data_IF_333232275011
#
_entry.id   IF_333232275011
#
_cell.length_a   1.000
_cell.length_b   1.000
_cell.length_c   1.000
_cell.angle_alpha   90.00
_cell.angle_beta   90.00
_cell.angle_gamma   90.00
#
_symmetry.space_group_name_H-M   'P 1'
#
loop_
_entity.id
_entity.type
_entity.pdbx_description
1 polymer ?
#
# COMPACT_ATOMS: atom_id res chain seq x y z
N UNK A 1 60.10 50.98 -54.86
CA UNK A 1 59.44 52.18 -53.92
C UNK A 1 58.66 51.76 -52.87
N UNK A 2 59.46 52.25 -51.54
CA UNK A 2 58.77 52.95 -50.26
C UNK A 2 58.31 51.94 -49.52
N UNK A 3 58.52 51.94 -48.31
CA UNK A 3 58.27 51.16 -47.28
C UNK A 3 57.30 52.03 -46.41
N UNK A 4 56.65 50.93 -45.72
CA UNK A 4 55.81 51.42 -43.63
C UNK A 4 55.65 49.69 -43.59
N UNK A 5 55.97 49.80 -41.97
CA UNK A 5 55.74 49.17 -40.92
C UNK A 5 54.37 49.32 -40.55
N UNK A 6 53.26 48.81 -39.82
CA UNK A 6 52.66 49.23 -38.55
C UNK A 6 51.38 48.03 -37.96
N UNK A 7 52.28 47.38 -37.19
CA UNK A 7 51.25 46.92 -35.76
C UNK A 7 50.07 47.04 -35.49
N UNK A 8 49.55 45.66 -34.81
CA UNK A 8 48.64 45.45 -34.03
C UNK A 8 47.56 45.52 -33.96
N UNK A 9 46.25 44.36 -34.19
CA UNK A 9 45.77 44.69 -33.02
C UNK A 9 45.22 43.07 -33.31
N UNK A 10 44.85 42.50 -32.25
CA UNK A 10 44.05 40.99 -31.63
C UNK A 10 42.98 41.33 -31.19
N UNK A 11 42.02 40.90 -32.29
CA UNK A 11 40.81 40.84 -31.71
C UNK A 11 40.56 39.65 -30.86
N UNK A 12 40.09 40.38 -29.49
CA UNK A 12 39.22 39.37 -28.41
C UNK A 12 37.71 38.93 -28.75
N UNK A 13 37.36 37.99 -29.08
CA UNK A 13 35.94 37.78 -29.62
C UNK A 13 35.35 37.30 -28.21
N UNK A 14 34.72 38.35 -27.96
CA UNK A 14 33.44 37.76 -26.39
C UNK A 14 32.88 37.66 -26.75
N UNK A 15 32.82 35.78 -26.59
CA UNK A 15 31.40 35.37 -27.05
C UNK A 15 30.68 35.13 -25.85
N UNK A 16 29.45 35.53 -26.09
CA UNK A 16 28.61 36.29 -25.30
C UNK A 16 27.31 35.27 -24.79
N UNK A 17 27.95 34.07 -24.24
CA UNK A 17 27.51 32.91 -23.93
C UNK A 17 25.90 33.11 -23.10
N UNK A 18 24.98 33.19 -24.36
CA UNK A 18 23.78 33.01 -23.09
C UNK A 18 23.37 32.28 -22.88
N UNK A 19 23.76 31.56 -21.62
CA UNK A 19 23.05 30.80 -20.64
C UNK A 19 21.41 30.97 -20.77
N UNK A 20 20.57 30.53 -21.95
CA UNK A 20 19.67 29.70 -21.51
C UNK A 20 19.55 28.74 -20.60
N UNK A 21 19.26 29.33 -19.32
CA UNK A 21 18.55 28.53 -18.35
C UNK A 21 17.22 27.90 -18.74
N UNK A 22 17.02 26.76 -19.01
CA UNK A 22 15.86 26.13 -19.15
C UNK A 22 15.40 24.99 -17.97
N UNK A 23 14.68 26.41 -17.46
CA UNK A 23 13.93 26.29 -16.81
C UNK A 23 12.40 25.34 -16.54
N UNK A 24 13.21 24.10 -16.78
CA UNK A 24 12.29 23.25 -16.17
C UNK A 24 11.00 22.98 -15.24
N UNK A 25 10.12 23.08 -16.07
CA UNK A 25 8.88 23.59 -14.98
C UNK A 25 8.73 22.39 -14.55
N UNK A 26 8.99 22.89 -13.09
CA UNK A 26 8.57 22.14 -11.32
C UNK A 26 7.29 21.33 -11.66
N UNK A 27 7.21 19.94 -12.01
CA UNK A 27 6.02 19.07 -12.11
C UNK A 27 5.18 19.60 -11.28
N UNK A 28 3.73 20.16 -11.33
CA UNK A 28 3.45 20.54 -10.09
C UNK A 28 2.77 19.45 -9.27
N UNK A 29 2.49 19.49 -7.91
CA UNK A 29 2.04 18.92 -7.33
C UNK A 29 0.90 18.29 -7.61
N UNK A 30 0.04 17.51 -8.30
CA UNK A 30 -1.28 16.94 -8.35
C UNK A 30 -2.06 17.45 -7.72
N UNK A 31 -3.21 18.32 -7.76
CA UNK A 31 -3.47 19.28 -6.95
C UNK A 31 -5.47 18.32 -6.96
N UNK A 32 -6.10 18.57 -6.14
CA UNK A 32 -7.46 18.03 -5.66
C UNK A 32 -8.21 18.72 -6.69
N UNK A 33 -8.32 20.39 -7.41
CA UNK A 33 -8.30 20.98 -8.40
C UNK A 33 -8.30 20.12 -9.81
N UNK A 34 -7.06 19.57 -9.99
CA UNK A 34 -6.19 18.86 -11.08
C UNK A 34 -7.85 17.28 -11.38
N UNK A 35 -7.66 16.74 -10.10
CA UNK A 35 -8.71 15.45 -9.99
C UNK A 35 -9.99 16.24 -10.16
N UNK A 36 -10.48 17.07 -9.89
CA UNK A 36 -11.81 17.97 -9.92
C UNK A 36 -11.93 18.09 -11.37
N UNK A 37 -11.53 19.01 -12.40
CA UNK A 37 -10.87 18.92 -13.59
C UNK A 37 -10.81 17.54 -14.43
N UNK A 38 -10.15 17.03 -14.01
CA UNK A 38 -10.05 15.44 -15.14
C UNK A 38 -11.56 14.69 -14.90
N UNK A 39 -12.11 15.08 -13.57
CA UNK A 39 -13.76 14.41 -13.34
C UNK A 39 -13.89 12.90 -13.12
N UNK A 40 -12.34 12.52 -12.28
CA UNK A 40 -12.24 10.94 -12.32
C UNK A 40 -11.04 10.90 -11.12
N UNK A 41 -11.00 10.02 -10.14
CA UNK A 41 -10.05 10.06 -9.45
C UNK A 41 -9.48 8.06 -9.75
N UNK A 42 -8.51 8.24 -10.02
CA UNK A 42 -7.35 7.00 -10.54
C UNK A 42 -7.32 6.26 -9.14
N UNK A 43 -7.68 5.40 -8.51
CA UNK A 43 -7.58 4.64 -6.93
C UNK A 43 -6.83 3.40 -7.27
N UNK A 44 -5.35 3.35 -6.83
CA UNK A 44 -4.31 1.76 -6.71
C UNK A 44 -5.19 0.90 -5.50
N UNK A 45 -5.68 -0.23 -5.71
CA UNK A 45 -6.18 -0.76 -4.39
C UNK A 45 -5.74 -2.58 -5.27
N UNK A 46 -5.38 -3.28 -3.77
CA UNK A 46 -5.07 -4.76 -3.41
C UNK A 46 -6.70 -5.53 -4.26
N UNK A 47 -6.77 -6.54 -4.81
CA UNK A 47 -8.06 -7.31 -5.19
C UNK A 47 -7.42 -8.47 -4.66
N UNK A 48 -6.55 -9.06 -3.36
CA UNK A 48 -6.11 -10.49 -3.09
C UNK A 48 -6.24 -10.57 -1.58
N UNK A 49 -6.28 -9.18 -0.94
CA UNK A 49 -6.60 -8.90 0.63
C UNK A 49 -8.22 -9.15 1.30
N UNK A 50 -8.84 -10.22 0.64
CA UNK A 50 -9.93 -10.16 1.47
C UNK A 50 -10.44 -9.69 3.03
N UNK A 51 -10.99 -9.06 3.54
CA UNK A 51 -12.41 -8.67 3.14
C UNK A 51 -11.86 -7.12 2.18
N UNK A 52 -10.98 -6.80 2.66
CA UNK A 52 -10.31 -5.08 2.35
C UNK A 52 -10.48 -5.02 0.93
N UNK A 53 -9.94 -5.69 0.24
CA UNK A 53 -9.77 -5.58 -1.57
C UNK A 53 -10.10 -6.96 -2.06
N UNK A 54 -11.12 -7.74 -2.69
CA UNK A 54 -11.25 -8.80 -3.62
C UNK A 54 -11.58 -8.34 -5.23
N UNK A 55 -12.47 -9.23 -5.52
CA UNK A 55 -13.29 -9.51 -6.73
C UNK A 55 -14.82 -9.76 -6.46
N UNK A 56 -15.64 -8.82 -6.94
CA UNK A 56 -16.93 -9.77 -6.79
C UNK A 56 -17.18 -10.89 -8.10
N UNK A 57 -18.49 -11.22 -8.46
CA UNK A 57 -18.30 -12.05 -9.14
C UNK A 57 -18.47 -11.51 -10.87
N UNK A 58 -18.86 -10.43 -11.05
CA UNK A 58 -18.08 -9.78 -12.42
C UNK A 58 -17.12 -9.70 -12.80
N UNK A 59 -15.82 -10.24 -11.46
CA UNK A 59 -14.39 -9.83 -11.65
C UNK A 59 -14.05 -8.19 -11.69
N UNK A 60 -15.19 -7.57 -10.70
CA UNK A 60 -14.96 -6.06 -10.70
C UNK A 60 -13.92 -6.15 -9.28
N UNK A 61 -13.55 -4.94 -8.85
CA UNK A 61 -12.56 -4.57 -7.99
C UNK A 61 -13.87 -4.35 -6.59
N UNK A 62 -13.85 -5.16 -5.44
CA UNK A 62 -14.60 -4.72 -4.76
C UNK A 62 -14.49 -5.12 -3.05
N UNK A 63 -14.99 -4.83 -1.79
CA UNK A 63 -14.70 -4.92 -0.49
C UNK A 63 -14.80 -3.52 -0.20
N UNK A 64 -13.84 -3.53 1.45
CA UNK A 64 -13.95 -2.47 1.66
C UNK A 64 -13.01 -0.93 1.62
N UNK A 65 -11.74 -1.57 0.61
CA UNK A 65 -10.89 -0.58 0.16
C UNK A 65 -11.81 -0.05 -1.37
N UNK A 66 -12.80 -0.48 -1.60
CA UNK A 66 -13.18 -0.49 -2.80
C UNK A 66 -14.22 0.56 -2.34
N UNK A 67 -14.86 0.56 -1.50
CA UNK A 67 -16.13 1.40 -0.88
C UNK A 67 -16.01 2.48 -0.37
N UNK A 68 -14.20 2.22 0.26
CA UNK A 68 -13.63 3.77 0.82
C UNK A 68 -13.13 4.87 -0.64
N UNK A 69 -12.98 4.30 -1.48
CA UNK A 69 -12.24 4.80 -2.84
C UNK A 69 -13.65 5.52 -3.33
N UNK A 70 -14.98 4.64 -3.33
CA UNK A 70 -15.80 5.31 -4.18
C UNK A 70 -16.14 6.08 -3.08
N UNK A 71 -16.39 6.24 -2.10
CA UNK A 71 -16.60 7.12 -1.06
C UNK A 71 -15.72 8.21 -1.01
N UNK A 72 -14.61 8.30 -1.26
CA UNK A 72 -13.77 9.63 -1.28
C UNK A 72 -13.95 9.67 -2.53
N UNK A 73 -14.08 9.18 -3.95
CA UNK A 73 -14.35 10.13 -5.32
C UNK A 73 -16.13 10.81 -5.09
N UNK A 74 -16.68 10.56 -4.03
CA UNK A 74 -17.75 11.32 -3.95
C UNK A 74 -17.96 12.27 -3.32
N UNK A 75 -17.05 12.36 -2.24
CA UNK A 75 -17.03 13.39 -1.36
C UNK A 75 -16.20 14.76 -2.44
N UNK A 76 -15.23 13.82 -3.46
CA UNK A 76 -14.86 14.87 -4.65
C UNK A 76 -15.42 15.41 -5.72
N UNK A 77 -16.65 14.86 -5.76
CA UNK A 77 -17.70 15.10 -6.45
C UNK A 77 -17.13 14.49 -8.25
N UNK A 78 -16.56 13.04 -7.97
CA UNK A 78 -15.88 13.23 -9.29
C UNK A 78 -16.02 11.04 -9.59
N UNK A 79 -16.20 10.60 -10.77
CA UNK A 79 -16.14 9.42 -10.85
C UNK A 79 -14.91 8.51 -10.41
N UNK A 80 -14.90 7.25 -9.44
CA UNK A 80 -13.95 6.37 -9.44
C UNK A 80 -13.65 5.52 -10.47
N UNK A 81 -12.38 5.46 -10.59
CA UNK A 81 -11.47 4.36 -11.59
C UNK A 81 -10.29 3.25 -10.77
N UNK A 82 -10.70 2.25 -10.54
CA UNK A 82 -10.13 1.43 -9.42
C UNK A 82 -8.98 0.56 -10.57
N UNK A 83 -7.49 0.81 -10.00
CA UNK A 83 -6.93 0.16 -10.85
C UNK A 83 -6.38 -0.93 -9.98
N UNK A 84 -6.45 -2.58 -10.31
CA UNK A 84 -5.79 -3.57 -9.42
C UNK A 84 -4.75 -3.25 -9.38
N UNK A 85 -3.59 -3.73 -7.82
CA UNK A 85 -2.34 -3.23 -7.90
C UNK A 85 -1.99 -4.54 -7.03
N UNK A 86 -0.58 -4.80 -6.62
CA UNK A 86 0.06 -5.55 -6.00
C UNK A 86 0.55 -5.02 -4.66
N UNK A 87 1.40 -5.97 -3.53
CA UNK A 87 1.83 -5.85 -2.56
C UNK A 87 3.15 -4.65 -2.59
N UNK A 88 4.02 -4.99 -4.02
CA UNK A 88 5.35 -4.82 -4.71
C UNK A 88 5.12 -3.51 -5.25
N UNK A 89 4.02 -3.66 -6.37
CA UNK A 89 3.62 -2.60 -7.29
C UNK A 89 2.94 -1.45 -7.63
N UNK A 90 2.23 -1.34 -5.80
CA UNK A 90 1.63 -0.26 -5.07
C UNK A 90 2.13 0.87 -5.14
N UNK A 91 3.24 0.98 -4.48
CA UNK A 91 4.26 2.54 -4.39
C UNK A 91 4.52 2.51 -5.72
N UNK A 92 5.43 2.08 -6.37
CA UNK A 92 5.90 2.09 -7.65
C UNK A 92 4.65 2.78 -8.40
N UNK A 93 3.56 1.77 -8.76
CA UNK A 93 2.43 2.89 -9.73
C UNK A 93 1.86 4.01 -9.03
N UNK A 94 2.12 4.26 -8.00
CA UNK A 94 1.65 5.75 -7.28
C UNK A 94 2.75 6.63 -7.90
N UNK A 95 4.07 6.54 -7.52
CA UNK A 95 5.17 7.11 -7.74
C UNK A 95 5.16 7.40 -9.35
N UNK A 96 4.81 6.41 -10.51
CA UNK A 96 5.20 6.99 -11.56
C UNK A 96 3.76 7.31 -12.51
N UNK A 97 2.86 7.97 -11.41
CA UNK A 97 1.80 8.43 -11.50
C UNK A 97 0.73 7.55 -12.89
N UNK A 98 1.04 6.56 -12.59
CA UNK A 98 -0.26 5.15 -13.10
C UNK A 98 -2.01 5.54 -12.15
N UNK A 99 -1.31 5.74 -10.93
CA UNK A 99 -2.58 6.12 -9.67
C UNK A 99 -2.40 7.77 -9.13
N UNK A 100 -3.84 8.28 -8.94
CA UNK A 100 -3.56 9.25 -8.29
C UNK A 100 -3.56 8.96 -6.86
N UNK A 101 -3.66 7.62 -6.18
CA UNK A 101 -3.75 7.64 -4.71
C UNK A 101 -3.80 6.50 -4.78
N UNK A 102 -3.80 5.39 -3.13
CA UNK A 102 -3.49 4.24 -2.97
C UNK A 102 -4.44 4.26 -1.90
N UNK A 103 -5.76 3.42 -2.18
CA UNK A 103 -6.70 2.91 -1.29
C UNK A 103 -6.44 1.18 -0.97
N UNK A 104 -5.20 0.84 -0.75
CA UNK A 104 -4.61 -0.51 -0.77
C UNK A 104 -4.43 -1.03 0.58
N UNK A 105 -4.81 -0.96 1.79
CA UNK A 105 -4.29 -1.65 2.62
C UNK A 105 -3.19 -1.57 2.96
N UNK A 106 -2.86 0.03 2.70
CA UNK A 106 -0.90 0.06 2.79
C UNK A 106 -0.93 0.34 4.45
N UNK A 107 0.10 -0.38 5.17
CA UNK A 107 0.10 -0.53 6.86
C UNK A 107 1.15 1.07 6.61
N UNK A 108 0.61 1.76 7.47
CA UNK A 108 1.58 3.20 7.85
C UNK A 108 3.10 2.78 8.65
N UNK A 109 4.18 2.70 7.89
CA UNK A 109 5.66 2.22 8.80
C UNK A 109 6.46 3.37 8.31
N UNK A 110 7.50 3.52 9.18
CA UNK A 110 8.78 4.85 9.07
C UNK A 110 9.32 4.62 7.63
N UNK A 111 9.17 3.53 7.11
CA UNK A 111 10.03 2.82 5.82
C UNK A 111 9.52 3.11 4.57
N UNK A 112 7.86 3.01 5.05
CA UNK A 112 7.38 3.31 3.41
C UNK A 112 7.22 5.54 3.69
N UNK A 113 7.09 5.54 4.84
CA UNK A 113 6.86 7.33 5.09
C UNK A 113 8.04 8.03 4.94
N UNK A 114 9.03 7.15 4.13
CA UNK A 114 10.15 7.63 3.39
C UNK A 114 10.22 8.11 2.61
N UNK A 115 9.11 7.44 1.74
CA UNK A 115 8.68 7.52 -0.06
C UNK A 115 7.66 7.76 -0.51
N UNK A 116 6.20 7.95 0.44
CA UNK A 116 5.09 7.98 0.11
C UNK A 116 4.36 8.70 1.53
N UNK A 117 3.23 10.04 1.38
CA UNK A 117 2.92 10.74 2.22
C UNK A 117 1.49 9.40 2.84
N UNK A 118 1.06 9.54 4.13
CA UNK A 118 0.03 8.79 4.42
C UNK A 118 -0.86 9.79 5.36
N UNK A 119 -2.13 9.52 4.87
CA UNK A 119 -3.71 10.52 5.84
C UNK A 119 -3.36 9.66 7.63
N UNK A 120 -4.21 9.75 8.07
CA UNK A 120 -5.16 9.54 9.36
C UNK A 120 -5.24 8.05 8.84
N UNK A 121 -5.25 7.04 10.05
CA UNK A 121 -5.63 5.56 9.66
C UNK A 121 -7.12 5.66 9.05
N UNK A 122 -7.23 4.84 8.83
CA UNK A 122 -8.88 4.73 7.86
C UNK A 122 -9.32 3.51 8.25
N UNK A 123 -8.37 2.20 8.10
CA UNK A 123 -8.59 1.40 8.54
C UNK A 123 -7.20 0.29 9.59
N UNK A 124 -7.44 -0.66 10.45
CA UNK A 124 -6.33 -1.28 11.16
C UNK A 124 -6.84 -3.22 11.02
N UNK A 125 -5.27 -3.45 10.47
CA UNK A 125 -5.32 -5.33 10.60
C UNK A 125 -4.64 -6.34 12.11
N UNK A 126 -4.78 -6.83 12.43
CA UNK A 126 -3.81 -7.65 13.17
C UNK A 126 -3.19 -8.54 12.02
N UNK A 127 -2.30 -8.87 12.36
CA UNK A 127 -1.12 -9.84 11.75
C UNK A 127 -1.19 -11.32 12.22
N UNK A 128 -1.02 -12.08 12.33
CA UNK A 128 -0.51 -13.25 12.88
C UNK A 128 0.14 -14.34 11.99
N UNK A 129 0.78 -15.26 13.07
CA UNK A 129 1.07 -16.25 11.96
C UNK A 129 0.01 -17.44 11.90
N UNK A 130 -0.54 -18.09 11.20
CA UNK A 130 -1.54 -18.99 11.10
C UNK A 130 -1.53 -20.41 10.36
N UNK A 131 -1.29 -21.45 11.17
CA UNK A 131 -0.37 -22.70 10.40
C UNK A 131 -1.04 -23.72 10.98
N UNK A 132 -0.79 -25.48 10.83
CA UNK A 132 -1.25 -26.28 10.97
C UNK A 132 -1.21 -26.26 12.51
N UNK A 133 -2.79 -26.86 13.25
CA UNK A 133 -3.24 -27.10 14.50
C UNK A 133 -1.69 -28.65 15.68
N UNK A 134 -2.00 -29.51 14.93
CA UNK A 134 -0.76 -30.48 15.47
C UNK A 134 0.20 -29.70 15.26
N UNK A 135 1.01 -28.57 15.09
CA UNK A 135 2.05 -28.43 14.91
C UNK A 135 2.63 -26.82 16.13
N UNK A 136 3.00 -27.60 17.41
CA UNK A 136 3.49 -25.74 18.45
C UNK A 136 4.54 -26.09 18.02
N UNK A 137 3.86 -24.43 17.62
CA UNK A 137 4.80 -23.19 17.10
C UNK A 137 4.38 -22.06 18.02
N UNK A 138 4.53 -21.57 19.36
CA UNK A 138 4.40 -20.89 20.43
C UNK A 138 5.05 -19.59 20.13
N UNK A 139 6.10 -19.56 19.62
CA UNK A 139 7.14 -18.80 19.64
C UNK A 139 8.23 -18.61 18.42
N UNK A 140 8.58 -17.60 18.04
CA UNK A 140 9.46 -17.75 17.43
C UNK A 140 10.80 -18.70 16.96
N UNK A 141 11.23 -19.16 18.38
CA UNK A 141 12.28 -20.18 18.04
C UNK A 141 11.08 -21.56 17.94
N UNK A 142 10.10 -21.79 17.72
CA UNK A 142 9.64 -22.94 16.96
C UNK A 142 9.70 -23.03 15.78
N UNK A 143 9.93 -22.03 14.64
CA UNK A 143 9.92 -22.04 13.30
C UNK A 143 11.25 -22.54 12.72
N UNK A 144 11.95 -23.29 13.58
CA UNK A 144 13.65 -23.98 12.98
C UNK A 144 13.02 -25.59 11.78
N UNK A 145 13.16 -25.10 11.14
CA UNK A 145 12.95 -26.45 10.21
C UNK A 145 11.35 -26.56 9.80
N UNK A 146 10.58 -24.92 9.88
CA UNK A 146 9.75 -25.19 9.63
C UNK A 146 9.38 -24.49 8.27
N UNK A 147 8.18 -24.24 7.22
CA UNK A 147 8.10 -24.17 5.87
C UNK A 147 7.17 -22.94 6.13
N UNK A 148 7.42 -21.65 6.21
CA UNK A 148 6.47 -20.54 6.49
C UNK A 148 6.30 -19.56 5.62
N UNK A 149 4.97 -19.58 4.99
CA UNK A 149 4.77 -18.69 3.97
C UNK A 149 4.41 -17.44 4.43
N UNK A 150 4.78 -15.99 3.52
CA UNK A 150 4.20 -14.88 3.92
C UNK A 150 4.25 -14.10 2.07
N UNK A 151 3.36 -13.33 2.21
CA UNK A 151 3.29 -12.47 0.88
C UNK A 151 4.51 -11.66 0.72
N UNK A 152 5.42 -11.32 -0.09
CA UNK A 152 6.68 -10.32 -0.41
C UNK A 152 5.74 -9.03 -0.22
N UNK A 153 7.08 -8.20 0.27
CA UNK A 153 6.53 -6.50 -0.02
C UNK A 153 5.63 -6.19 1.13
N UNK A 154 5.30 -7.14 2.16
CA UNK A 154 4.50 -7.43 3.04
C UNK A 154 4.84 -7.11 4.41
N UNK A 155 3.82 -6.52 5.32
CA UNK A 155 4.65 -5.99 7.20
C UNK A 155 4.68 -7.46 7.80
N UNK A 156 3.83 -8.62 7.38
CA UNK A 156 3.98 -9.99 7.67
C UNK A 156 5.37 -10.38 7.23
N UNK A 157 6.16 -10.14 6.08
CA UNK A 157 7.46 -10.60 5.57
C UNK A 157 8.63 -10.47 6.76
N UNK A 158 8.33 -8.77 6.71
CA UNK A 158 9.42 -8.30 7.11
C UNK A 158 9.40 -8.52 8.94
N UNK A 159 7.81 -8.85 9.35
CA UNK A 159 7.81 -9.43 10.73
C UNK A 159 8.46 -10.11 11.01
N UNK A 160 7.85 -11.11 10.45
CA UNK A 160 8.71 -13.07 10.51
C UNK A 160 9.81 -12.97 10.26
N UNK A 161 10.64 -12.42 8.77
CA UNK A 161 12.44 -12.56 8.97
C UNK A 161 13.16 -11.54 10.08
N UNK A 162 12.52 -10.71 10.45
CA UNK A 162 12.80 -10.28 11.57
C UNK A 162 13.31 -11.10 13.11
N UNK A 163 12.30 -12.24 12.82
CA UNK A 163 12.10 -12.93 14.39
C UNK A 163 12.22 -14.30 14.14
N UNK A 164 12.59 -14.68 12.66
CA UNK A 164 12.68 -16.18 12.67
C UNK A 164 14.04 -16.48 12.99
N UNK A 165 14.53 -17.82 13.30
CA UNK A 165 15.42 -17.99 13.43
C UNK A 165 16.34 -18.95 12.35
N UNK A 166 17.67 -19.04 12.42
CA UNK A 166 18.13 -19.92 11.44
C UNK A 166 17.65 -21.61 11.14
N UNK A 167 17.20 -21.60 10.30
CA UNK A 167 16.64 -22.64 9.33
C UNK A 167 15.39 -22.69 9.50
N UNK A 168 14.86 -21.94 9.65
CA UNK A 168 12.93 -21.52 9.31
C UNK A 168 13.19 -21.51 7.72
N UNK A 169 12.74 -21.88 6.26
CA UNK A 169 12.60 -21.55 5.39
C UNK A 169 11.14 -20.97 5.39
N UNK A 170 11.50 -19.18 5.13
CA UNK A 170 10.79 -18.49 4.69
C UNK A 170 10.29 -18.55 3.05
N UNK A 171 9.04 -18.88 2.72
CA UNK A 171 8.76 -19.29 1.36
C UNK A 171 7.58 -17.49 1.24
N UNK A 172 8.69 -16.95 -0.04
CA UNK A 172 7.76 -15.67 -0.50
C UNK A 172 6.96 -16.02 -1.60
N UNK A 173 5.74 -15.43 -1.67
CA UNK A 173 4.91 -15.72 -2.70
C UNK A 173 4.23 -13.94 -2.95
N UNK A 174 3.72 -14.24 -4.58
CA UNK A 174 3.04 -12.48 -5.05
C UNK A 174 2.27 -12.01 -4.29
N UNK A 175 1.29 -12.49 -3.15
CA UNK A 175 0.31 -12.38 -2.95
C UNK A 175 0.03 -12.93 -1.69
N UNK A 176 -1.46 -12.88 -0.97
CA UNK A 176 -1.58 -13.34 0.15
C UNK A 176 -2.67 -14.46 -0.66
N UNK A 177 -3.53 -14.39 -1.46
CA UNK A 177 -3.97 -15.55 -2.11
C UNK A 177 -3.21 -17.02 -2.66
N UNK A 178 -2.25 -17.03 -3.16
CA UNK A 178 -0.97 -18.01 -3.13
C UNK A 178 -0.86 -18.23 -2.44
N UNK A 179 -0.40 -17.59 -1.51
CA UNK A 179 0.43 -17.95 0.28
C UNK A 179 -0.64 -18.93 0.47
N UNK A 180 -2.12 -18.76 0.89
CA UNK A 180 -3.34 -19.23 1.30
C UNK A 180 -3.23 -20.98 0.49
N UNK A 181 -3.23 -20.42 -0.92
CA UNK A 181 -3.49 -22.13 -1.53
C UNK A 181 -2.34 -22.93 -1.24
N UNK A 182 -1.00 -22.44 -1.30
CA UNK A 182 0.25 -22.88 -0.60
C UNK A 182 -0.12 -23.95 0.57
N UNK A 183 -0.56 -23.04 1.34
CA UNK A 183 -0.95 -23.53 3.26
C UNK A 183 -2.12 -24.61 3.31
N UNK A 184 -3.05 -24.72 2.25
CA UNK A 184 -4.43 -25.52 1.57
C UNK A 184 -3.59 -26.64 1.34
N UNK A 185 -2.60 -26.78 0.22
CA UNK A 185 -1.90 -27.91 -0.59
C UNK A 185 -1.13 -28.37 0.75
N UNK A 186 -0.77 -28.20 1.59
CA UNK A 186 0.59 -28.43 2.58
C UNK A 186 1.75 -28.76 1.96
N UNK A 187 1.79 -27.19 1.03
CA UNK A 187 3.61 -26.72 0.42
C UNK A 187 4.22 -25.82 1.92
N UNK A 188 3.13 -25.14 3.00
CA UNK A 188 4.18 -24.44 4.00
C UNK A 188 3.29 -25.46 5.29
N UNK A 189 3.90 -24.62 6.21
CA UNK A 189 3.44 -25.54 7.83
C UNK A 189 2.42 -24.36 8.02
N UNK A 190 2.87 -22.83 7.75
CA UNK A 190 1.69 -22.01 8.38
C UNK A 190 2.25 -20.68 7.40
N UNK A 191 1.50 -19.26 7.37
CA UNK A 191 1.38 -18.34 6.66
C UNK A 191 0.86 -17.37 7.37
N UNK A 192 2.22 -16.38 7.20
CA UNK A 192 1.55 -14.93 7.92
C UNK A 192 0.60 -14.56 7.11
N UNK A 193 -0.43 -14.17 8.05
CA UNK A 193 -1.45 -13.09 7.44
C UNK A 193 -1.66 -12.28 7.59
N UNK A 194 -2.76 -11.56 7.69
CA UNK A 194 -4.48 -11.26 8.64
C UNK A 194 -5.16 -12.02 9.06
N UNK A 195 -5.83 -11.41 10.35
CA UNK A 195 -7.08 -12.30 11.14
C UNK A 195 -7.75 -12.36 9.67
N UNK A 196 -8.16 -11.49 9.16
CA UNK A 196 -9.34 -11.98 8.21
C UNK A 196 -9.03 -12.47 7.45
N UNK A 197 -7.49 -12.94 6.59
CA UNK A 197 -7.07 -13.75 6.11
C UNK A 197 -6.97 -15.25 6.46
N UNK A 198 -6.80 -15.40 7.49
CA UNK A 198 -6.90 -16.49 8.45
C UNK A 198 -8.38 -17.42 8.20
N UNK A 199 -8.94 -16.53 8.86
CA UNK A 199 -10.67 -16.72 8.58
C UNK A 199 -11.67 -16.96 7.18
N UNK A 200 -11.01 -17.03 6.21
CA UNK A 200 -10.86 -17.34 5.19
C UNK A 200 -10.34 -18.78 4.48
N UNK A 201 -9.43 -18.71 5.61
CA UNK A 201 -8.55 -20.02 5.25
C UNK A 201 -9.35 -21.28 5.96
N UNK A 202 -9.75 -20.96 7.03
CA UNK A 202 -10.35 -21.35 8.34
C UNK A 202 -11.77 -21.66 7.62
N UNK A 203 -12.57 -21.19 6.04
CA UNK A 203 -13.70 -21.45 6.16
C UNK A 203 -13.71 -22.75 4.53
N UNK A 204 -12.54 -22.57 3.81
CA UNK A 204 -12.04 -23.41 3.23
C UNK A 204 -11.13 -24.87 3.54
N UNK A 205 -10.75 -25.04 4.43
CA UNK A 205 -10.13 -25.85 4.92
C UNK A 205 -11.11 -26.82 6.03
N UNK A 206 -10.86 -28.08 6.40
CA UNK A 206 -12.01 -28.94 7.03
C UNK A 206 -11.52 -28.34 8.30
N UNK A 207 -12.44 -28.24 9.16
CA UNK A 207 -12.69 -27.55 10.83
C UNK A 207 -11.75 -28.14 11.72
N UNK A 208 -10.73 -27.67 12.49
CA UNK A 208 -9.49 -27.75 13.49
C UNK A 208 -8.32 -27.92 12.73
N UNK A 209 -8.23 -27.67 11.41
CA UNK A 209 -7.09 -27.96 10.62
C UNK A 209 -5.86 -26.71 11.03
N UNK A 210 -6.43 -25.99 11.18
CA UNK A 210 -5.41 -24.70 11.47
C UNK A 210 -6.04 -23.55 12.27
N UNK A 211 -4.78 -22.96 13.23
CA UNK A 211 -5.15 -22.10 14.10
C UNK A 211 -4.11 -21.01 14.36
N UNK A 212 -4.95 -19.84 15.20
CA UNK A 212 -3.44 -18.94 15.34
C UNK A 212 -2.31 -19.26 16.28
N UNK A 213 -1.35 -18.99 15.28
CA UNK A 213 -0.29 -19.39 16.68
C UNK A 213 0.60 -18.22 17.21
N UNK A 214 0.33 -17.01 16.97
CA UNK A 214 0.48 -15.84 17.61
C UNK A 214 0.35 -14.76 16.83
N UNK A 215 0.74 -13.54 17.17
CA UNK A 215 0.72 -12.61 16.79
C UNK A 215 1.52 -11.29 16.34
N UNK A 216 2.07 -11.67 14.70
CA UNK A 216 3.47 -11.13 14.10
C UNK A 216 3.10 -9.92 14.49
N UNK A 217 2.09 -8.92 14.18
CA UNK A 217 2.22 -7.24 14.66
C UNK A 217 0.60 -6.79 14.34
N UNK A 218 0.46 -5.81 15.03
CA UNK A 218 -1.09 -5.08 14.46
C UNK A 218 -0.47 -3.73 14.15
N UNK A 219 -1.18 -3.14 13.11
CA UNK A 219 -1.09 -2.16 12.32
C UNK A 219 -2.36 -1.70 11.69
N UNK A 220 -2.03 -0.36 11.07
CA UNK A 220 -2.85 0.96 11.30
C UNK A 220 -2.68 1.07 9.23
N UNK A 221 -3.64 1.26 8.99
CA UNK A 221 -3.20 1.45 7.00
C UNK A 221 -4.11 3.22 6.97
N UNK A 222 -3.26 3.34 6.39
CA UNK A 222 -3.84 5.16 5.61
C UNK A 222 -3.94 5.22 4.04
N UNK A 223 -4.44 6.34 3.76
CA UNK A 223 -4.66 5.91 2.53
C UNK A 223 -3.34 7.16 2.26
N UNK A 224 -2.51 6.71 0.51
CA UNK A 224 -1.36 7.21 0.65
C UNK A 224 -1.58 8.03 -0.93
N UNK A 225 -0.58 8.82 -0.99
CA UNK A 225 -0.18 9.82 -1.83
C UNK A 225 1.26 10.32 -2.03
N UNK A 226 1.99 10.60 -2.81
CA UNK A 226 2.88 11.33 -3.46
C UNK A 226 3.35 12.24 -2.47
N UNK A 227 4.87 12.00 -2.35
CA UNK A 227 5.00 13.08 -1.27
C UNK A 227 4.87 14.92 -1.49
N UNK A 228 4.86 15.70 -1.02
CA UNK A 228 4.50 17.01 -1.41
C UNK A 228 3.26 17.17 -1.90
N UNK A 229 2.36 17.08 -1.46
CA UNK A 229 0.82 16.78 -1.87
C UNK A 229 -0.52 17.43 -0.57
N UNK A 230 0.53 18.75 0.29
CA UNK A 230 -0.06 18.91 1.04
C UNK A 230 -1.93 18.83 1.13
N UNK A 231 -1.97 20.06 0.16
CA UNK A 231 -3.69 20.35 0.03
C UNK A 231 -4.22 18.73 -0.05
N UNK A 232 -3.93 17.70 -0.81
CA UNK A 232 -4.59 16.48 -1.23
C UNK A 232 -4.44 15.86 0.17
N UNK A 233 -3.41 15.94 0.78
CA UNK A 233 -3.38 14.82 2.32
C UNK A 233 -4.35 16.15 3.30
N UNK A 234 -4.54 16.79 3.72
CA UNK A 234 -5.37 17.53 3.99
C UNK A 234 -6.65 17.39 3.66
N UNK A 235 -6.91 17.42 2.57
CA UNK A 235 -8.33 16.58 2.21
C UNK A 235 -8.61 15.37 2.55
N UNK A 236 -7.72 14.04 2.37
CA UNK A 236 -8.13 13.11 3.18
C UNK A 236 -7.86 12.90 4.45
N UNK A 237 -7.46 13.42 5.25
CA UNK A 237 -7.15 14.13 6.58
C UNK A 237 -8.94 14.13 7.02
N UNK A 238 -9.12 15.32 5.93
CA UNK A 238 -10.38 15.87 6.31
C UNK A 238 -11.83 15.12 6.29
N UNK A 239 -11.68 13.88 4.96
CA UNK A 239 -11.87 13.36 4.44
C UNK A 239 -12.58 11.65 5.81
N UNK A 240 -11.41 11.39 6.17
CA UNK A 240 -11.18 10.28 6.84
C UNK A 240 -11.93 10.46 8.76
N UNK A 241 -11.58 12.23 9.15
CA UNK A 241 -12.26 12.27 10.36
C UNK A 241 -13.57 12.51 10.22
N UNK A 242 -14.41 12.84 9.09
CA UNK A 242 -15.28 12.93 8.62
C UNK A 242 -16.32 12.15 8.46
N UNK A 243 -15.53 10.79 8.01
CA UNK A 243 -15.92 9.73 7.80
C UNK A 243 -16.22 8.23 8.83
N UNK A 244 -14.97 9.18 10.06
CA UNK A 244 -15.53 8.29 11.17
C UNK A 244 -16.67 8.76 11.98
N UNK A 245 -16.58 10.32 12.08
CA UNK A 245 -17.05 11.05 12.77
C UNK A 245 -18.83 10.58 12.47
N UNK A 246 -19.37 10.82 11.28
CA UNK A 246 -20.68 10.67 10.73
C UNK A 246 -21.49 9.44 10.36
N UNK A 247 -20.16 8.39 10.75
CA UNK A 247 -20.08 6.77 10.89
C UNK A 247 -20.21 6.03 9.93
N UNK A 248 -19.90 6.90 8.72
CA UNK A 248 -20.37 5.69 7.14
C UNK A 248 -18.85 5.22 7.26
N UNK A 249 -17.45 4.87 8.17
CA UNK A 249 -16.50 4.37 7.64
C UNK A 249 -16.79 3.00 8.87
N UNK A 250 -17.57 3.46 10.24
CA UNK A 250 -18.22 2.52 10.92
C UNK A 250 -19.00 1.44 9.94
N UNK A 251 -19.92 1.61 9.30
CA UNK A 251 -21.06 1.05 8.03
C UNK A 251 -20.42 -0.10 7.40
N UNK A 252 -19.33 0.57 6.83
CA UNK A 252 -18.14 0.11 5.44
C UNK A 252 -17.48 -1.40 6.51
N UNK A 253 -17.11 -0.94 7.84
CA UNK A 253 -16.29 -2.11 8.51
C UNK A 253 -17.49 -3.15 9.35
N UNK A 254 -18.35 -2.55 9.79
CA UNK A 254 -19.63 -3.99 9.83
C UNK A 254 -20.29 -4.28 8.33
N UNK A 255 -20.17 -3.92 7.63
CA UNK A 255 -20.53 -4.59 6.26
C UNK A 255 -19.74 -5.57 5.63
N UNK A 256 -18.16 -5.26 5.41
CA UNK A 256 -17.35 -5.93 4.85
C UNK A 256 -16.18 -7.12 6.17
N UNK A 257 -16.11 -6.06 7.30
CA UNK A 257 -15.17 -7.10 8.20
C UNK A 257 -16.12 -7.50 9.95
N UNK A 258 -17.53 -7.01 9.81
CA UNK A 258 -18.54 -7.59 10.96
C UNK A 258 -18.30 -7.40 12.12
N UNK A 259 -16.96 -6.10 12.09
CA UNK A 259 -16.81 -5.79 13.59
C UNK A 259 -16.58 -4.06 13.74
N UNK A 260 -16.79 -3.52 14.63
CA UNK A 260 -16.97 -2.01 15.08
C UNK A 260 -15.50 -1.19 14.05
N UNK A 261 -15.63 -0.17 13.79
CA UNK A 261 -14.43 0.38 13.43
C UNK A 261 -13.32 0.61 14.95
N UNK A 262 -12.11 0.35 15.04
CA UNK A 262 -11.54 0.19 16.12
C UNK A 262 -10.75 1.51 16.35
N UNK A 263 -10.83 1.68 17.71
CA UNK A 263 -10.04 3.01 18.16
C UNK A 263 -8.84 2.79 17.37
N UNK A 264 -8.46 4.11 16.44
CA UNK A 264 -7.18 4.14 16.14
C UNK A 264 -6.42 5.06 16.87
N UNK A 265 -5.28 4.96 16.91
CA UNK A 265 -3.90 5.72 17.46
C UNK A 265 -4.20 6.75 17.50
N UNK A 266 -4.42 8.04 18.02
CA UNK A 266 -4.06 9.66 17.49
C UNK A 266 -2.44 9.51 16.86
N UNK A 267 -2.77 10.24 15.53
CA UNK A 267 -1.76 10.49 14.58
C UNK A 267 -0.67 11.31 15.54
#
# INVERSE_FOLDING_TARGET
MIRSNFRRTALAALGLGAALTVFAPFAAAQSVADIKKKGELTVGMLVDFPPYGTTNAQNQPDGYDADVAKLLAKDLGVKVNIVPVTGPNRIPFLLTNKVDVLVASLAITPERAKQVDFSAPYAAATVVLYGLKKDTMASPADLKGKRIGVARASTQDVALTAVAPEGTEIRRFDDDASGMQALLSGQIDALGCSTTVAAQIAKRAPANTFENKFVLRQQVMGIVTRPGQAEFMKTLNDFVARNKANGELGKLYQKWLGTDFPTMPNS
#
